data_IF_176515569351
#
_entry.id   IF_176515569351
#
_cell.length_a   1.000
_cell.length_b   1.000
_cell.length_c   1.000
_cell.angle_alpha   90.00
_cell.angle_beta   90.00
_cell.angle_gamma   90.00
#
_symmetry.space_group_name_H-M   'P 1'
#
loop_
_entity.id
_entity.type
_entity.pdbx_description
1 polymer ?
#
# COMPACT_ATOMS: atom_id res chain seq x y z
N UNK A 1 23.24 17.27 -60.63
CA UNK A 1 23.94 16.84 -59.53
C UNK A 1 22.74 16.60 -58.80
N UNK A 2 21.72 15.40 -57.99
CA UNK A 2 20.86 15.24 -57.13
C UNK A 2 21.46 14.20 -56.09
N UNK A 3 21.10 14.44 -54.74
CA UNK A 3 21.18 14.46 -53.40
C UNK A 3 20.15 14.71 -52.54
N UNK A 4 19.18 13.30 -52.86
CA UNK A 4 17.75 13.66 -52.30
C UNK A 4 18.09 12.93 -50.88
N UNK A 5 18.09 13.52 -50.06
CA UNK A 5 18.39 13.13 -48.59
C UNK A 5 16.82 13.02 -47.79
N UNK A 6 16.92 11.15 -48.02
CA UNK A 6 15.89 10.16 -47.35
C UNK A 6 15.32 10.65 -45.78
N UNK A 7 14.27 11.08 -45.77
CA UNK A 7 13.56 11.09 -44.25
C UNK A 7 13.39 9.45 -43.86
N UNK A 8 14.89 8.90 -42.83
CA UNK A 8 14.47 8.19 -42.44
C UNK A 8 13.27 8.01 -41.55
N UNK A 9 12.27 7.36 -42.03
CA UNK A 9 11.31 6.90 -40.84
C UNK A 9 11.29 6.48 -39.65
N UNK A 10 11.09 7.10 -38.52
CA UNK A 10 11.33 6.77 -37.11
C UNK A 10 10.08 5.22 -37.46
N UNK A 11 10.77 4.19 -37.53
CA UNK A 11 10.30 2.95 -37.41
C UNK A 11 9.54 3.15 -35.53
N UNK A 12 8.45 3.27 -35.18
CA UNK A 12 8.13 3.02 -33.76
C UNK A 12 7.31 1.59 -33.50
N UNK A 13 8.83 0.70 -33.25
CA UNK A 13 8.88 -0.59 -32.37
C UNK A 13 7.87 -0.26 -31.39
N UNK A 14 6.52 -0.39 -31.35
CA UNK A 14 5.85 -1.18 -30.30
C UNK A 14 5.88 -1.80 -30.07
N UNK A 15 7.38 -1.81 -28.77
CA UNK A 15 7.79 -2.69 -27.37
C UNK A 15 6.49 -2.89 -26.67
N UNK A 16 6.42 -4.10 -26.69
CA UNK A 16 5.06 -5.00 -25.74
C UNK A 16 5.82 -5.28 -24.56
N UNK A 17 5.34 -4.37 -23.81
CA UNK A 17 6.25 -4.56 -22.66
C UNK A 17 5.24 -5.01 -21.45
N UNK A 18 5.76 -6.27 -21.04
CA UNK A 18 4.97 -7.37 -19.95
C UNK A 18 4.52 -6.25 -19.15
N UNK A 19 3.14 -6.85 -18.63
CA UNK A 19 2.68 -6.28 -17.16
C UNK A 19 3.83 -6.89 -16.17
N UNK A 20 5.09 -6.71 -16.31
CA UNK A 20 5.35 -6.79 -14.58
C UNK A 20 5.19 -5.41 -14.31
N UNK A 21 4.70 -5.70 -13.17
CA UNK A 21 4.55 -5.20 -11.29
C UNK A 21 6.26 -4.17 -11.54
N UNK A 22 5.60 -2.66 -12.05
CA UNK A 22 6.76 -2.19 -11.70
C UNK A 22 6.75 -1.74 -10.10
N UNK A 23 7.71 -1.49 -9.59
CA UNK A 23 7.74 -1.03 -8.07
C UNK A 23 7.16 -0.25 -7.69
N UNK A 24 5.73 0.32 -7.43
CA UNK A 24 5.30 1.63 -7.39
C UNK A 24 6.14 1.94 -5.85
N UNK A 25 7.28 2.80 -6.56
CA UNK A 25 7.55 3.98 -5.23
C UNK A 25 6.72 4.60 -4.53
N UNK A 26 6.07 4.26 -3.54
CA UNK A 26 4.84 5.21 -2.97
C UNK A 26 6.37 6.63 -2.86
N UNK A 27 5.39 7.77 -3.62
CA UNK A 27 5.76 9.28 -3.57
C UNK A 27 5.97 8.96 -1.62
N UNK A 28 6.56 10.34 -0.70
CA UNK A 28 6.27 10.21 0.32
C UNK A 28 5.16 11.19 0.98
N UNK A 29 3.92 10.45 0.48
CA UNK A 29 2.24 10.48 0.00
C UNK A 29 1.78 9.55 1.23
N UNK A 30 0.81 10.56 1.96
CA UNK A 30 -0.16 10.22 3.38
C UNK A 30 -0.15 8.59 2.93
N UNK A 31 0.62 7.38 3.59
CA UNK A 31 -0.08 5.68 3.91
C UNK A 31 -1.44 6.35 4.21
N UNK A 32 -2.25 6.10 3.02
CA UNK A 32 -3.83 5.55 3.68
C UNK A 32 -4.13 4.85 4.81
N UNK A 33 -4.65 5.16 5.56
CA UNK A 33 -5.14 4.84 7.07
C UNK A 33 -5.93 3.21 7.21
N UNK A 34 -5.15 2.31 6.23
CA UNK A 34 -4.86 1.39 6.13
C UNK A 34 -4.21 0.32 5.97
N UNK A 35 -3.52 -0.52 7.07
CA UNK A 35 -2.32 -1.24 6.56
C UNK A 35 -2.92 -3.21 6.80
N UNK A 36 -2.53 -3.54 5.81
CA UNK A 36 -2.49 -5.09 5.93
C UNK A 36 -0.82 -5.75 7.11
N UNK A 37 -1.44 -6.32 7.76
CA UNK A 37 -0.56 -6.65 8.72
C UNK A 37 -0.63 -8.87 8.76
N UNK A 38 0.53 -9.30 7.91
CA UNK A 38 1.00 -10.46 7.62
C UNK A 38 1.25 -10.94 8.97
N UNK A 39 0.09 -12.26 9.42
CA UNK A 39 0.58 -13.00 10.53
C UNK A 39 1.20 -14.20 10.35
N UNK A 40 1.67 -14.58 9.76
CA UNK A 40 2.07 -16.31 9.16
C UNK A 40 0.74 -16.51 7.78
N UNK A 41 -0.49 -17.23 8.36
CA UNK A 41 -1.67 -18.07 7.54
C UNK A 41 -2.65 -16.80 7.47
N UNK A 42 -2.82 -15.64 8.43
CA UNK A 42 -3.71 -14.68 8.53
C UNK A 42 -2.78 -13.29 8.14
N UNK A 43 -4.09 -12.64 7.63
CA UNK A 43 -3.61 -11.00 7.56
C UNK A 43 -5.12 -10.27 8.29
N UNK A 44 -4.04 -9.31 9.05
CA UNK A 44 -4.94 -8.16 9.30
C UNK A 44 -5.54 -6.91 8.72
N UNK A 45 -6.58 -6.47 8.55
CA UNK A 45 -6.09 -5.04 7.97
C UNK A 45 -6.51 -4.08 8.60
N UNK A 46 -6.37 -3.39 9.06
CA UNK A 46 -6.70 -1.98 10.08
C UNK A 46 -7.07 -1.17 8.80
N UNK A 47 -7.69 -0.05 9.93
CA UNK A 47 -7.77 1.27 8.92
C UNK A 47 -8.49 2.24 9.67
N UNK A 48 -8.43 3.27 10.19
CA UNK A 48 -9.00 4.75 10.58
C UNK A 48 -10.51 4.97 10.35
N UNK A 49 -11.17 4.18 9.48
CA UNK A 49 -12.68 4.40 8.68
C UNK A 49 -12.24 5.72 8.10
N UNK A 50 -11.53 6.91 8.07
CA UNK A 50 -11.91 8.24 7.20
C UNK A 50 -10.91 8.23 6.33
N UNK A 51 -9.92 7.27 6.38
CA UNK A 51 -8.66 7.39 5.28
C UNK A 51 -7.95 8.08 5.42
N UNK A 52 -7.88 8.90 6.66
CA UNK A 52 -6.73 9.91 6.89
C UNK A 52 -6.12 9.28 8.24
N UNK A 53 -4.80 9.86 8.44
CA UNK A 53 -3.90 9.36 9.51
C UNK A 53 -2.54 8.37 8.82
N UNK A 54 -1.84 7.66 10.07
CA UNK A 54 -0.68 7.02 9.58
C UNK A 54 -1.11 6.00 10.45
N UNK A 55 -0.34 4.67 9.62
CA UNK A 55 -0.30 3.19 10.65
C UNK A 55 1.40 2.94 10.76
N UNK A 56 1.39 2.82 12.22
CA UNK A 56 3.09 2.78 12.27
C UNK A 56 3.13 0.89 12.95
N UNK A 57 4.17 0.57 11.99
CA UNK A 57 4.17 -1.13 12.28
C UNK A 57 5.84 -0.78 13.16
N UNK A 58 5.45 -1.89 14.45
CA UNK A 58 6.44 -1.62 15.48
C UNK A 58 7.97 -2.40 14.36
N UNK A 59 9.09 -2.44 15.16
CA UNK A 59 10.10 -3.09 14.22
C UNK A 59 10.29 -4.69 14.22
N UNK A 60 9.58 -5.16 15.27
CA UNK A 60 9.24 -7.13 15.14
C UNK A 60 8.58 -7.35 13.97
N UNK A 61 7.70 -6.16 13.37
CA UNK A 61 6.97 -6.51 12.35
C UNK A 61 5.19 -7.32 12.72
N UNK A 62 5.50 -7.47 14.04
CA UNK A 62 4.50 -8.31 14.11
C UNK A 62 3.08 -7.15 15.13
N UNK A 63 3.54 -6.22 15.18
CA UNK A 63 2.61 -5.15 15.94
C UNK A 63 1.54 -3.81 15.16
N UNK A 64 0.91 -3.20 14.66
CA UNK A 64 0.39 -1.97 13.83
C UNK A 64 -0.41 -1.56 14.50
N UNK A 65 -0.32 0.06 14.79
CA UNK A 65 -0.90 0.95 15.30
C UNK A 65 -1.65 1.79 13.45
N UNK A 66 -2.81 1.98 13.04
CA UNK A 66 -3.50 2.88 12.77
C UNK A 66 -3.49 4.00 13.44
N UNK A 67 -4.24 5.37 13.31
CA UNK A 67 -4.24 6.72 13.86
C UNK A 67 -4.28 7.83 13.22
N UNK A 68 -5.48 8.38 13.44
CA UNK A 68 -5.57 9.72 12.07
C UNK A 68 -5.82 10.91 13.77
N UNK A 69 -4.95 10.75 14.83
CA UNK A 69 -4.50 11.76 15.70
C UNK A 69 -6.15 12.68 15.84
N UNK A 70 -7.05 12.28 15.57
CA UNK A 70 -8.25 12.79 16.23
C UNK A 70 -9.36 12.10 16.56
N UNK A 71 -8.79 10.96 17.63
CA UNK A 71 -9.28 9.86 18.03
C UNK A 71 -10.11 8.58 17.21
N UNK A 72 -9.93 8.64 16.11
CA UNK A 72 -9.56 7.38 15.20
C UNK A 72 -8.66 6.53 15.23
N UNK A 73 -9.07 5.17 16.08
CA UNK A 73 -7.33 4.34 16.14
C UNK A 73 -8.03 2.62 15.98
N UNK A 74 -6.88 2.04 14.93
CA UNK A 74 -6.92 0.67 14.91
C UNK A 74 -5.43 -0.06 15.27
N UNK A 75 -5.82 -0.93 16.07
CA UNK A 75 -4.65 -1.69 16.77
C UNK A 75 -4.94 -3.07 16.26
N UNK A 76 -4.02 -3.84 15.88
CA UNK A 76 -3.40 -5.57 15.78
C UNK A 76 -2.03 -5.76 15.60
N UNK A 77 -2.15 -7.17 16.34
CA UNK A 77 -1.02 -7.91 16.96
C UNK A 77 -1.05 -9.51 16.78
N UNK A 78 -0.05 -9.73 15.95
CA UNK A 78 -0.18 -11.43 15.12
C UNK A 78 -0.46 -11.93 16.57
N UNK A 79 -0.03 -11.80 17.77
CA UNK A 79 -0.36 -12.91 18.76
C UNK A 79 -2.21 -12.68 19.24
N UNK A 80 -1.90 -11.41 19.67
CA UNK A 80 -3.66 -11.50 19.81
C UNK A 80 -4.65 -10.93 18.51
N UNK A 81 -4.48 -10.52 17.70
CA UNK A 81 -5.20 -10.11 16.47
C UNK A 81 -5.75 -9.03 16.41
N UNK A 82 -6.91 -8.45 16.33
CA UNK A 82 -7.67 -7.13 16.35
C UNK A 82 -7.80 -6.61 17.87
N UNK A 83 -6.49 -5.97 18.35
CA UNK A 83 -6.79 -5.74 19.61
C UNK A 83 -7.47 -4.95 20.09
N UNK A 84 -7.57 -3.14 19.70
CA UNK A 84 -8.02 -2.66 19.71
C UNK A 84 -8.79 -1.39 18.26
N UNK A 85 -9.99 -1.12 18.80
CA UNK A 85 -10.21 -0.26 17.74
C UNK A 85 -11.26 0.63 18.50
N UNK A 86 -11.20 2.19 18.23
CA UNK A 86 -12.04 3.76 18.57
C UNK A 86 -12.49 4.30 17.63
N UNK A 87 -13.37 5.19 17.48
CA UNK A 87 -14.01 5.77 16.43
C UNK A 87 -14.26 5.14 15.61
N UNK A 88 -14.16 5.62 14.34
CA UNK A 88 -14.22 4.68 13.05
C UNK A 88 -13.21 3.99 12.58
N UNK A 89 -12.63 3.65 13.90
CA UNK A 89 -11.37 2.56 13.23
C UNK A 89 -12.20 1.04 13.20
N UNK A 90 -11.63 0.72 12.21
CA UNK A 90 -11.72 -0.91 12.08
C UNK A 90 -10.55 -2.00 12.11
N UNK A 91 -10.68 -3.20 12.72
CA UNK A 91 -9.93 -4.27 11.93
C UNK A 91 -10.56 -5.49 11.66
N UNK A 92 -10.23 -6.23 10.88
CA UNK A 92 -10.49 -7.41 10.01
C UNK A 92 -9.35 -8.58 9.70
N UNK A 93 -9.64 -9.52 10.47
CA UNK A 93 -9.30 -10.44 9.71
C UNK A 93 -9.53 -11.68 8.87
N UNK A 94 -8.52 -11.70 7.82
CA UNK A 94 -8.76 -12.87 6.78
C UNK A 94 -7.76 -13.53 6.99
N UNK A 95 -7.85 -15.14 7.07
CA UNK A 95 -6.90 -16.38 6.44
C UNK A 95 -6.81 -16.31 5.28
N UNK A 96 -5.41 -16.46 5.01
CA UNK A 96 -4.50 -16.41 3.68
C UNK A 96 -4.43 -17.99 2.59
#
# INVERSE_FOLDING_TARGET
MSATNGRAGVVLMMALIPLGCAPQNPAPGVIYARFDLECGSKTYTLSTGNSRGECRKASDGKYVLCSDGAGNEARANCEGGCVTTKGAGSCSVKPM
#
